data_IF_582713534803
#
_entry.id   IF_582713534803
#
_cell.length_a   1.000
_cell.length_b   1.000
_cell.length_c   1.000
_cell.angle_alpha   90.00
_cell.angle_beta   90.00
_cell.angle_gamma   90.00
#
_symmetry.space_group_name_H-M   'P 1'
#
loop_
_entity.id
_entity.type
_entity.pdbx_description
1 polymer ?
#
# COMPACT_ATOMS: atom_id res chain seq x y z
N UNK A 1 10.90 -22.25 -8.74
CA UNK A 1 10.08 -20.73 -8.44
C UNK A 1 11.87 -20.54 -8.62
N UNK A 2 11.87 -19.06 -8.80
CA UNK A 2 13.11 -18.29 -8.67
C UNK A 2 13.65 -18.03 -7.01
N UNK A 3 14.69 -18.13 -7.03
CA UNK A 3 14.97 -18.21 -5.59
C UNK A 3 15.13 -16.46 -5.05
N UNK A 4 15.87 -15.78 -5.85
CA UNK A 4 15.84 -14.01 -5.74
C UNK A 4 14.81 -13.77 -5.43
N UNK A 5 13.99 -13.92 -6.23
CA UNK A 5 12.42 -13.25 -6.94
C UNK A 5 11.88 -14.04 -5.41
N UNK A 6 11.36 -14.96 -4.60
CA UNK A 6 11.03 -15.43 -3.67
C UNK A 6 11.56 -14.85 -2.53
N UNK A 7 12.97 -14.92 -2.25
CA UNK A 7 13.74 -14.38 -0.89
C UNK A 7 13.65 -12.86 -1.37
N UNK A 8 12.82 -12.13 -2.42
CA UNK A 8 12.41 -10.47 -2.19
C UNK A 8 11.30 -10.23 -2.11
N UNK A 9 10.29 -11.77 -2.27
CA UNK A 9 8.68 -11.24 -1.55
C UNK A 9 9.01 -11.67 0.54
N UNK A 10 9.56 -12.81 0.52
CA UNK A 10 10.12 -12.71 1.86
C UNK A 10 10.37 -11.76 2.77
N UNK A 11 11.57 -11.39 2.33
CA UNK A 11 11.83 -10.08 3.14
C UNK A 11 10.58 -8.96 3.04
N UNK A 12 10.33 -8.54 2.09
CA UNK A 12 9.02 -7.29 1.51
C UNK A 12 7.95 -8.23 3.17
N UNK A 13 7.34 -9.63 2.86
CA UNK A 13 6.49 -9.71 4.24
C UNK A 13 6.68 -9.80 5.70
N UNK A 14 8.34 -9.69 5.67
CA UNK A 14 8.57 -9.68 7.00
C UNK A 14 8.87 -8.20 7.01
N UNK A 15 9.03 -7.26 6.50
CA UNK A 15 9.22 -5.86 6.41
C UNK A 15 7.53 -5.49 7.05
N UNK A 16 6.39 -6.07 6.03
CA UNK A 16 4.98 -5.71 6.25
C UNK A 16 5.00 -5.97 7.67
N UNK A 17 5.02 -7.33 8.22
CA UNK A 17 4.44 -7.80 9.27
C UNK A 17 5.21 -6.77 10.47
N UNK A 18 6.50 -6.86 10.45
CA UNK A 18 6.96 -5.96 11.03
C UNK A 18 6.38 -4.41 11.11
N UNK A 19 5.89 -3.75 10.30
CA UNK A 19 5.41 -2.43 10.70
C UNK A 19 4.84 -2.03 11.82
N UNK A 20 3.90 -2.75 12.11
CA UNK A 20 3.24 -2.51 13.60
C UNK A 20 3.99 -2.01 14.52
N UNK A 21 5.04 -2.99 15.03
CA UNK A 21 5.96 -3.02 15.56
C UNK A 21 6.70 -1.61 16.07
N UNK A 22 7.71 -1.59 14.33
CA UNK A 22 8.54 -0.75 13.90
C UNK A 22 8.25 0.97 14.26
N UNK A 23 6.95 0.91 13.47
CA UNK A 23 6.67 2.48 13.23
C UNK A 23 5.17 2.87 13.69
N UNK A 24 4.02 2.17 14.14
CA UNK A 24 3.01 2.52 14.71
C UNK A 24 2.76 2.53 16.39
N UNK A 25 1.96 3.59 16.61
CA UNK A 25 2.03 3.81 18.17
C UNK A 25 1.17 1.83 19.01
N UNK A 26 1.50 1.35 19.66
CA UNK A 26 0.60 0.88 20.76
C UNK A 26 -0.77 0.83 20.36
N UNK A 27 -1.81 -0.01 19.68
CA UNK A 27 -2.81 0.15 19.76
C UNK A 27 -3.17 -0.73 20.33
N UNK A 28 -4.65 -1.02 20.73
CA UNK A 28 -5.64 -2.35 21.46
C UNK A 28 -5.28 -3.06 20.37
N UNK A 29 -4.81 -4.26 20.42
CA UNK A 29 -4.68 -5.19 19.77
C UNK A 29 -6.20 -5.87 19.19
N UNK A 30 -7.42 -5.40 18.60
CA UNK A 30 -8.17 -5.39 17.90
C UNK A 30 -7.97 -6.78 16.60
N UNK A 31 -9.54 -7.63 16.56
CA UNK A 31 -8.92 -8.94 15.51
C UNK A 31 -9.31 -7.96 13.66
N UNK A 32 -9.49 -6.58 13.96
CA UNK A 32 -9.52 -5.85 12.43
C UNK A 32 -7.79 -6.23 11.85
N UNK A 33 -6.81 -6.18 12.82
CA UNK A 33 -5.75 -5.68 12.57
C UNK A 33 -5.55 -7.62 11.92
N UNK A 34 -5.96 -8.30 12.47
CA UNK A 34 -5.20 -9.95 11.88
C UNK A 34 -6.38 -9.85 10.49
N UNK A 35 -7.45 -9.43 10.52
CA UNK A 35 -8.30 -9.68 9.59
C UNK A 35 -7.60 -8.75 8.21
N UNK A 36 -7.07 -7.77 8.30
CA UNK A 36 -6.38 -7.06 7.49
C UNK A 36 -5.13 -7.27 7.17
N UNK A 37 -4.52 -7.96 7.58
CA UNK A 37 -2.73 -8.00 8.11
C UNK A 37 -2.67 -9.83 7.19
N UNK A 38 -4.21 -10.65 7.12
CA UNK A 38 -4.42 -11.81 6.66
C UNK A 38 -4.14 -11.94 5.39
N UNK A 39 -4.32 -11.59 4.26
CA UNK A 39 -3.59 -11.33 2.79
C UNK A 39 -2.44 -11.80 2.89
N UNK A 40 -1.52 -10.78 4.15
CA UNK A 40 -0.18 -11.19 3.29
C UNK A 40 0.78 -11.97 4.31
N UNK A 41 -0.04 -12.68 5.32
CA UNK A 41 0.77 -13.73 5.92
C UNK A 41 0.28 -15.28 5.50
N UNK A 42 -1.07 -14.86 4.64
CA UNK A 42 -1.43 -16.22 3.63
C UNK A 42 -0.87 -16.14 2.47
N UNK A 43 -0.59 -14.86 1.99
CA UNK A 43 0.57 -14.99 0.66
C UNK A 43 1.70 -15.47 1.13
N UNK A 44 2.07 -15.10 2.27
CA UNK A 44 3.84 -15.04 2.79
C UNK A 44 3.74 -16.80 2.76
N UNK A 45 3.05 -17.43 3.49
CA UNK A 45 2.34 -19.06 3.49
C UNK A 45 2.14 -19.86 2.06
N UNK A 46 1.93 -19.19 1.42
CA UNK A 46 1.47 -19.87 -0.09
C UNK A 46 2.86 -19.46 -0.66
N UNK A 47 3.38 -18.71 -0.60
CA UNK A 47 5.17 -18.79 -1.24
C UNK A 47 6.00 -19.58 -0.73
N UNK A 48 5.98 -19.79 0.53
CA UNK A 48 6.87 -20.82 1.18
C UNK A 48 6.18 -22.51 0.66
N UNK A 49 5.21 -22.49 1.09
CA UNK A 49 4.01 -23.45 0.19
C UNK A 49 4.32 -23.82 -1.27
N UNK A 50 5.03 -22.64 -1.90
CA UNK A 50 5.17 -23.23 -3.16
C UNK A 50 6.44 -23.17 -3.44
N UNK A 51 7.59 -23.00 -2.59
CA UNK A 51 9.01 -22.77 -2.67
C UNK A 51 9.06 -24.38 -2.40
N UNK A 52 8.89 -25.11 -1.51
CA UNK A 52 8.99 -26.40 -0.51
C UNK A 52 8.41 -27.77 -1.89
N UNK A 53 7.19 -27.30 -2.79
CA UNK A 53 6.46 -28.34 -3.81
C UNK A 53 5.18 -28.89 -3.10
N UNK A 54 4.82 -28.21 -1.96
CA UNK A 54 3.39 -28.58 -1.63
C UNK A 54 2.49 -28.26 -2.62
N UNK A 55 2.71 -26.91 -3.02
CA UNK A 55 1.47 -26.26 -3.66
C UNK A 55 1.65 -26.15 -4.95
N UNK A 56 1.29 -25.99 -6.30
CA UNK A 56 1.78 -26.19 -7.58
C UNK A 56 1.10 -24.90 -8.42
N UNK A 57 1.50 -23.50 -9.01
CA UNK A 57 1.12 -22.65 -9.56
C UNK A 57 0.38 -23.22 -10.81
N UNK A 58 -0.83 -22.46 -11.49
CA UNK A 58 -1.21 -22.92 -12.37
C UNK A 58 0.28 -22.99 -13.61
N UNK A 59 0.46 -22.35 -13.19
CA UNK A 59 1.97 -21.84 -15.05
C UNK A 59 2.95 -23.29 -14.25
N UNK A 60 2.81 -23.56 -13.42
CA UNK A 60 3.74 -24.58 -12.90
C UNK A 60 4.32 -26.15 -13.94
N UNK A 61 3.35 -25.84 -14.96
CA UNK A 61 3.05 -27.00 -15.95
C UNK A 61 3.91 -26.28 -17.25
N UNK A 62 3.96 -25.53 -17.30
CA UNK A 62 4.21 -24.15 -19.11
C UNK A 62 5.72 -23.19 -18.45
N UNK A 63 6.80 -23.85 -18.95
CA UNK A 63 7.92 -22.83 -18.66
C UNK A 63 7.90 -21.61 -18.16
N UNK A 64 8.13 -21.17 -16.42
CA UNK A 64 8.11 -19.59 -16.12
C UNK A 64 8.88 -19.13 -16.48
N UNK A 65 7.88 -18.04 -17.37
CA UNK A 65 8.51 -17.08 -18.27
C UNK A 65 9.40 -15.96 -17.45
N UNK A 66 10.53 -15.90 -18.00
CA UNK A 66 11.70 -14.70 -17.54
C UNK A 66 10.68 -13.18 -17.18
N UNK A 67 9.62 -12.88 -18.20
CA UNK A 67 9.28 -11.87 -18.07
C UNK A 67 7.86 -11.86 -16.58
N UNK A 68 7.35 -12.79 -16.05
CA UNK A 68 6.96 -12.68 -14.99
C UNK A 68 7.92 -12.47 -13.61
N UNK A 69 9.17 -12.86 -13.61
CA UNK A 69 10.05 -12.91 -12.65
C UNK A 69 10.69 -11.70 -12.51
N UNK A 70 11.04 -10.61 -13.83
CA UNK A 70 10.81 -9.36 -13.98
C UNK A 70 10.18 -8.55 -13.75
N UNK A 71 8.69 -8.72 -14.26
CA UNK A 71 8.05 -8.03 -13.71
C UNK A 71 7.63 -7.93 -12.12
N UNK A 72 7.33 -8.95 -11.68
CA UNK A 72 7.55 -9.77 -9.70
C UNK A 72 8.66 -8.98 -9.37
N UNK A 73 9.91 -8.81 -9.72
CA UNK A 73 11.46 -7.89 -9.17
C UNK A 73 10.99 -6.47 -9.29
N UNK A 74 10.19 -6.08 -10.20
CA UNK A 74 10.29 -4.55 -10.09
C UNK A 74 9.25 -4.61 -8.98
N UNK A 75 7.59 -5.10 -9.02
CA UNK A 75 6.85 -4.81 -8.29
C UNK A 75 7.61 -4.93 -6.79
N UNK A 76 8.03 -5.87 -6.11
CA UNK A 76 8.63 -6.39 -5.33
C UNK A 76 9.50 -5.11 -4.64
N UNK A 77 10.61 -4.27 -5.58
CA UNK A 77 11.38 -3.31 -5.18
C UNK A 77 10.56 -2.37 -4.90
N UNK A 78 9.77 -1.93 -5.83
CA UNK A 78 8.62 -0.52 -5.95
C UNK A 78 7.97 -0.84 -4.39
N UNK A 79 7.44 -1.87 -4.23
CA UNK A 79 6.80 -2.10 -2.60
C UNK A 79 7.67 -1.92 -1.54
N UNK A 80 8.93 -2.14 -1.79
CA UNK A 80 9.76 -2.35 -0.57
C UNK A 80 10.70 -0.31 -0.59
N UNK A 81 11.14 -0.03 -1.18
CA UNK A 81 11.20 0.92 -1.49
C UNK A 81 10.40 2.03 -1.25
N UNK A 82 9.28 2.44 -1.71
CA UNK A 82 8.34 2.82 -1.32
C UNK A 82 7.50 2.93 0.47
N UNK A 83 7.86 1.13 0.70
CA UNK A 83 7.72 1.33 2.07
C UNK A 83 9.03 1.89 3.13
N UNK A 84 10.40 1.77 2.52
CA UNK A 84 11.44 2.16 2.90
C UNK A 84 11.34 4.23 3.06
N UNK A 85 10.99 4.56 2.18
CA UNK A 85 11.13 6.17 1.81
C UNK A 85 9.65 6.72 2.71
N UNK A 86 8.43 5.71 2.59
CA UNK A 86 7.53 6.20 3.83
C UNK A 86 7.55 6.49 5.21
N UNK A 87 8.77 5.02 5.51
CA UNK A 87 8.85 5.17 6.96
C UNK A 87 9.87 6.55 7.40
N UNK A 88 10.98 6.22 6.38
CA UNK A 88 12.33 7.39 6.49
C UNK A 88 11.33 8.69 6.65
N UNK A 89 10.79 9.05 5.76
CA UNK A 89 10.07 10.53 5.68
C UNK A 89 9.34 10.75 6.88
N UNK A 90 8.82 9.88 7.98
CA UNK A 90 8.31 9.64 9.15
C UNK A 90 8.80 9.91 10.65
N UNK A 91 9.33 11.40 11.30
CA UNK A 91 9.95 11.73 12.26
C UNK A 91 9.01 11.09 13.45
N UNK A 92 7.86 10.73 13.56
CA UNK A 92 6.65 10.28 15.01
C UNK A 92 6.22 8.94 14.64
N UNK A 93 5.71 8.12 15.49
CA UNK A 93 4.91 7.12 14.50
C UNK A 93 3.61 7.02 14.48
N UNK A 94 2.91 6.81 13.68
CA UNK A 94 1.45 7.23 12.92
C UNK A 94 0.67 6.10 14.08
N UNK A 95 -0.84 6.61 14.17
CA UNK A 95 -1.93 5.88 14.45
C UNK A 95 -1.87 4.41 13.75
N UNK A 96 -2.13 3.32 14.11
CA UNK A 96 -2.39 2.31 13.16
C UNK A 96 -3.58 2.48 12.51
N UNK A 97 -3.83 2.09 11.25
CA UNK A 97 -4.78 2.06 10.43
C UNK A 97 -6.50 1.42 10.55
N UNK A 98 -6.91 1.24 11.67
CA UNK A 98 -8.02 0.53 12.52
C UNK A 98 -8.68 1.09 13.36
N UNK A 99 -7.99 1.90 13.92
CA UNK A 99 -8.46 2.93 15.51
C UNK A 99 -9.40 3.84 14.69
N UNK A 100 -10.45 3.72 15.75
CA UNK A 100 -11.72 4.71 15.34
C UNK A 100 -12.41 5.99 16.00
N UNK A 101 -10.80 6.47 17.43
CA UNK A 101 -10.88 7.40 17.52
C UNK A 101 -9.40 7.93 17.44
N UNK A 102 -9.11 7.81 15.71
CA UNK A 102 -7.91 8.88 15.93
C UNK A 102 -8.17 10.26 15.40
N UNK A 103 -7.77 11.42 16.54
CA UNK A 103 -7.47 12.50 15.88
C UNK A 103 -6.39 12.89 15.81
N UNK A 104 -6.18 13.00 14.47
CA UNK A 104 -4.68 12.99 13.84
C UNK A 104 -4.60 14.48 14.04
N UNK A 105 -3.73 15.11 15.09
CA UNK A 105 -3.11 16.57 15.45
C UNK A 105 -2.91 17.41 14.21
N UNK A 106 -2.25 16.69 13.07
CA UNK A 106 -1.75 17.26 12.12
C UNK A 106 -1.54 16.19 10.32
N UNK A 107 -1.89 16.61 9.04
CA UNK A 107 -2.26 15.43 8.39
C UNK A 107 -0.31 15.64 7.79
N UNK A 108 0.41 14.37 7.13
CA UNK A 108 1.11 14.59 6.69
C UNK A 108 0.94 14.66 5.13
N UNK A 109 1.91 15.62 4.63
CA UNK A 109 1.73 15.60 3.76
C UNK A 109 2.84 16.42 2.63
N UNK A 110 3.79 15.74 3.15
CA UNK A 110 5.25 15.93 2.54
C UNK A 110 5.62 14.46 2.37
N UNK A 111 6.51 14.55 1.33
CA UNK A 111 7.92 13.19 0.92
C UNK A 111 6.74 12.32 -0.15
N UNK A 112 6.78 10.77 0.58
CA UNK A 112 5.33 10.31 -0.39
C UNK A 112 4.36 10.51 -0.23
N UNK A 113 3.55 11.33 0.60
CA UNK A 113 2.59 12.00 0.65
C UNK A 113 1.90 13.01 -0.35
N UNK A 114 3.44 13.47 -0.55
CA UNK A 114 3.12 14.79 -1.90
C UNK A 114 2.15 14.70 -3.21
N UNK A 115 2.43 13.04 -3.15
CA UNK A 115 1.71 12.71 -4.32
C UNK A 115 1.08 11.68 -4.07
N UNK A 116 0.99 10.62 -3.33
CA UNK A 116 -0.04 9.55 -2.71
C UNK A 116 -0.29 9.72 -1.04
N UNK A 117 -1.67 9.34 -1.17
CA UNK A 117 -2.60 9.84 0.07
C UNK A 117 -2.08 8.52 0.94
N UNK A 118 -2.04 7.49 0.85
CA UNK A 118 -1.82 6.15 1.14
C UNK A 118 -0.71 5.66 0.92
N UNK A 119 0.55 5.78 0.65
CA UNK A 119 1.65 5.34 0.16
C UNK A 119 2.41 4.52 0.58
N UNK A 120 1.52 3.48 1.68
CA UNK A 120 2.00 2.35 2.32
C UNK A 120 1.07 1.38 2.02
N UNK A 121 -0.52 1.63 1.75
CA UNK A 121 -1.36 0.54 0.98
C UNK A 121 -1.17 0.55 -0.32
N UNK A 122 -1.06 1.35 -1.11
CA UNK A 122 -0.07 1.42 -2.67
C UNK A 122 1.65 0.32 -2.21
N UNK A 123 2.08 0.81 -1.48
CA UNK A 123 2.98 -0.67 -1.19
C UNK A 123 2.80 -1.90 -1.22
N UNK A 124 1.72 -2.33 0.00
CA UNK A 124 0.65 -3.19 -0.23
C UNK A 124 0.11 -3.84 -1.31
N UNK A 125 0.01 -2.99 -2.08
CA UNK A 125 -1.34 -3.33 -3.94
C UNK A 125 -0.06 -4.00 -4.40
N UNK A 126 1.47 -3.40 -4.27
CA UNK A 126 2.29 -3.50 -5.33
C UNK A 126 2.78 -4.73 -4.99
N UNK A 127 2.38 -5.26 -3.17
CA UNK A 127 3.57 -6.58 -3.14
C UNK A 127 2.28 -7.75 -3.36
N UNK A 128 1.04 -7.62 -3.53
CA UNK A 128 -0.02 -8.78 -3.67
C UNK A 128 0.08 -8.92 -4.79
N UNK A 129 -0.06 -7.81 -5.89
CA UNK A 129 -0.02 -8.07 -7.47
C UNK A 129 1.36 -8.76 -7.83
N UNK A 130 2.62 -8.23 -7.53
CA UNK A 130 3.78 -8.90 -7.86
C UNK A 130 3.76 -10.36 -7.27
N UNK A 131 2.94 -10.49 -5.81
CA UNK A 131 2.91 -12.12 -5.58
C UNK A 131 1.68 -12.90 -6.68
N UNK A 132 0.98 -12.10 -7.07
CA UNK A 132 -0.10 -13.08 -8.05
C UNK A 132 0.94 -13.01 -9.40
N UNK A 133 1.44 -12.16 -9.22
CA UNK A 133 2.38 -12.20 -10.85
C UNK A 133 3.73 -13.80 -10.63
N UNK A 134 4.19 -13.63 -9.98
CA UNK A 134 5.41 -14.46 -9.42
C UNK A 134 4.71 -15.76 -8.93
N UNK A 135 3.49 -16.00 -8.47
CA UNK A 135 3.08 -17.30 -8.14
C UNK A 135 1.55 -17.02 -8.41
N UNK A 136 0.84 -17.18 -9.47
CA UNK A 136 -0.06 -17.57 -10.13
C UNK A 136 -0.80 -18.17 -9.49
N UNK A 137 -1.76 -18.39 -9.02
CA UNK A 137 -2.81 -19.39 -8.14
C UNK A 137 -4.44 -18.97 -7.40
N UNK A 138 -5.23 -19.51 -7.31
CA UNK A 138 -6.43 -19.16 -7.34
C UNK A 138 -6.26 -18.16 -5.38
N UNK A 139 -5.27 -18.86 -4.46
CA UNK A 139 -5.17 -18.33 -2.93
C UNK A 139 -4.69 -16.87 -3.66
N UNK A 140 -3.47 -16.90 -4.31
CA UNK A 140 -2.96 -14.99 -4.44
C UNK A 140 -3.89 -14.65 -5.27
N UNK A 141 -4.47 -15.14 -5.88
CA UNK A 141 -5.60 -14.00 -6.71
C UNK A 141 -6.72 -13.51 -5.87
N UNK A 142 -7.35 -14.92 -4.89
CA UNK A 142 -8.41 -14.58 -3.63
C UNK A 142 -7.58 -13.32 -2.62
N UNK A 143 -6.23 -13.72 -2.07
CA UNK A 143 -5.58 -12.28 -1.18
C UNK A 143 -5.39 -11.30 -1.86
N UNK A 144 -5.04 -10.96 -3.18
CA UNK A 144 -5.08 -9.82 -3.80
C UNK A 144 -6.23 -8.70 -3.79
N UNK A 145 -7.48 -9.40 -4.08
CA UNK A 145 -8.72 -8.74 -4.52
C UNK A 145 -9.54 -8.67 -3.12
N UNK A 146 -8.67 -9.43 -2.00
CA UNK A 146 -9.65 -9.23 -0.67
C UNK A 146 -8.82 -8.11 0.26
N UNK A 147 -7.61 -8.23 -0.58
CA UNK A 147 -6.85 -6.88 0.13
C UNK A 147 -6.76 -5.55 -0.52
N UNK A 148 -6.85 -5.85 -1.89
CA UNK A 148 -7.17 -4.39 -2.60
C UNK A 148 -8.53 -3.68 -1.95
N UNK A 149 -9.91 -4.78 -2.05
CA UNK A 149 -10.91 -3.98 -0.96
C UNK A 149 -10.70 -3.49 0.41
N UNK A 150 -9.74 -4.90 0.99
CA UNK A 150 -9.84 -3.99 2.38
C UNK A 150 -9.44 -2.45 2.44
N UNK A 151 -8.22 -2.53 1.69
CA UNK A 151 -7.23 -1.29 1.76
C UNK A 151 -8.11 0.00 1.23
N UNK A 152 -8.94 -0.44 0.20
CA UNK A 152 -9.61 0.71 -0.45
C UNK A 152 -11.15 0.99 0.32
N UNK A 153 -11.30 -0.02 1.19
CA UNK A 153 -12.66 0.58 1.88
C UNK A 153 -11.93 1.43 3.38
N UNK A 154 -11.05 0.89 4.29
CA UNK A 154 -10.00 1.25 4.83
C UNK A 154 -9.32 2.87 4.71
N UNK A 155 -8.87 3.26 3.53
CA UNK A 155 -8.68 4.57 2.78
C UNK A 155 -9.77 5.40 2.96
N UNK A 156 -10.97 5.01 2.05
CA UNK A 156 -12.46 5.84 2.55
C UNK A 156 -12.84 6.06 4.09
N UNK A 157 -12.44 5.05 4.83
CA UNK A 157 -12.87 5.57 5.90
C UNK A 157 -12.15 6.47 6.95
N UNK A 158 -11.23 6.50 6.38
CA UNK A 158 -9.58 7.54 6.80
C UNK A 158 -9.96 9.05 6.28
N UNK A 159 -10.24 8.64 4.88
CA UNK A 159 -10.34 9.88 4.25
C UNK A 159 -11.85 10.96 4.73
N UNK A 160 -12.53 10.14 5.06
CA UNK A 160 -13.92 10.48 5.54
C UNK A 160 -13.99 11.32 7.01
N UNK A 161 -13.05 9.94 7.59
CA UNK A 161 -12.65 11.25 9.17
C UNK A 161 -12.11 12.12 9.08
N UNK A 162 -10.93 12.34 8.04
CA UNK A 162 -9.99 12.79 8.28
C UNK A 162 -10.53 14.25 7.52
N UNK A 163 -11.59 14.85 6.49
CA UNK A 163 -12.82 15.58 5.83
C UNK A 163 -13.47 16.05 6.86
N UNK A 164 -14.00 15.82 7.95
CA UNK A 164 -14.76 15.89 9.30
C UNK A 164 -13.64 16.77 10.08
N UNK A 165 -12.86 16.19 10.09
CA UNK A 165 -11.52 16.90 11.19
C UNK A 165 -11.21 17.97 10.64
N UNK A 166 -10.82 18.37 9.37
CA UNK A 166 -9.93 18.92 8.72
C UNK A 166 -10.38 19.81 7.14
N UNK A 167 -10.85 20.68 7.17
CA UNK A 167 -11.31 22.02 6.08
C UNK A 167 -9.99 21.37 5.28
N UNK A 168 -8.58 21.58 5.36
CA UNK A 168 -7.70 21.13 4.34
C UNK A 168 -7.38 20.39 3.63
N UNK A 169 -7.79 19.12 4.57
CA UNK A 169 -7.80 17.87 3.49
C UNK A 169 -8.50 17.68 2.29
N UNK A 170 -9.53 18.73 1.82
CA UNK A 170 -10.14 18.76 0.88
C UNK A 170 -9.34 19.11 -0.58
N UNK A 171 -8.48 20.15 -0.08
CA UNK A 171 -7.77 21.00 -1.13
C UNK A 171 -6.46 19.80 -1.23
N UNK A 172 -5.71 19.33 -0.44
CA UNK A 172 -4.70 18.44 -0.03
C UNK A 172 -5.22 16.84 -1.31
N UNK A 173 -6.71 16.63 -1.01
CA UNK A 173 -7.22 15.26 -1.81
C UNK A 173 -7.12 15.85 -3.51
N UNK A 174 -7.58 16.97 -3.67
CA UNK A 174 -7.20 17.72 -5.52
C UNK A 174 -6.29 17.21 -6.17
N UNK A 175 -4.53 17.57 -5.35
CA UNK A 175 -3.62 17.88 -5.89
C UNK A 175 -3.14 16.54 -5.49
N UNK A 176 -3.20 15.56 -4.76
CA UNK A 176 -3.08 14.18 -4.59
C UNK A 176 -3.56 13.49 -5.10
N UNK A 177 -3.05 11.94 -5.70
CA UNK A 177 -3.93 10.71 -5.69
C UNK A 177 -3.65 9.84 -4.42
N UNK A 178 -5.18 9.10 -4.60
CA UNK A 178 -5.56 7.89 -3.59
C UNK A 178 -4.16 6.71 -3.47
N UNK A 179 -4.11 6.44 -4.77
CA UNK A 179 -2.88 5.14 -4.37
C UNK A 179 -1.62 5.25 -5.71
N UNK A 180 -1.81 6.22 -6.32
CA UNK A 180 -1.38 6.52 -7.40
C UNK A 180 -1.02 7.73 -7.63
N UNK A 181 0.13 8.40 -8.64
CA UNK A 181 0.14 10.18 -8.65
C UNK A 181 -0.72 10.62 -9.44
N UNK A 182 -1.63 11.81 -9.19
CA UNK A 182 -2.10 12.63 -10.24
C UNK A 182 -1.18 13.29 -11.21
N UNK A 183 -0.93 12.39 -12.50
CA UNK A 183 0.22 13.45 -13.79
C UNK A 183 -0.63 14.38 -14.08
N UNK A 184 -2.09 14.66 -13.75
CA UNK A 184 -3.06 15.31 -14.92
C UNK A 184 -3.34 16.38 -13.64
N UNK A 185 -2.74 17.92 -13.82
CA UNK A 185 -2.99 19.16 -13.14
C UNK A 185 -3.60 19.61 -14.53
N UNK A 186 -4.88 19.72 -14.46
CA UNK A 186 -5.36 20.02 -15.72
C UNK A 186 -4.92 21.77 -16.00
N UNK A 187 -4.88 22.45 -17.06
CA UNK A 187 -4.53 23.48 -17.21
C UNK A 187 -5.60 24.70 -16.79
N UNK A 188 -6.82 24.31 -16.99
CA UNK A 188 -7.90 25.08 -15.93
C UNK A 188 -7.71 25.28 -14.84
N UNK A 189 -7.16 24.37 -13.68
CA UNK A 189 -7.05 24.22 -12.44
C UNK A 189 -6.07 25.51 -11.81
N UNK A 190 -5.03 25.69 -13.07
CA UNK A 190 -3.94 26.42 -12.53
C UNK A 190 -4.41 27.94 -12.89
N UNK A 191 -5.50 27.75 -13.62
CA UNK A 191 -5.99 29.48 -13.93
C UNK A 191 -6.94 29.70 -12.58
N UNK A 192 -7.79 28.89 -12.49
CA UNK A 192 -8.49 29.05 -11.08
C UNK A 192 -8.31 29.39 -9.89
N UNK A 193 -6.93 28.63 -9.13
CA UNK A 193 -6.07 28.88 -8.37
C UNK A 193 -5.22 30.93 -8.27
N UNK A 194 -4.79 30.78 -9.89
CA UNK A 194 -4.84 32.76 -9.80
C UNK A 194 -5.81 33.65 -10.05
N UNK A 195 -6.70 32.94 -10.50
CA UNK A 195 -7.91 34.04 -10.19
C UNK A 195 -8.54 33.91 -8.80
N UNK A 196 -8.17 33.07 -7.82
CA UNK A 196 -8.55 32.97 -6.47
C UNK A 196 -7.82 33.98 -5.85
N UNK A 197 -6.70 34.16 -5.82
CA UNK A 197 -5.53 35.00 -5.30
C UNK A 197 -5.47 36.45 -5.48
N UNK A 198 -6.07 36.77 -6.94
CA UNK A 198 -6.14 37.87 -7.63
C UNK A 198 -7.30 38.49 -7.30
N UNK A 199 -8.46 38.09 -6.77
CA UNK A 199 -10.17 38.33 -6.28
C UNK A 199 -9.82 38.51 -4.68
N UNK A 200 -9.08 38.28 -4.10
CA UNK A 200 -8.98 38.42 -2.50
C UNK A 200 -7.90 39.69 -2.31
N UNK A 201 -7.35 40.08 -3.21
CA UNK A 201 -6.47 41.85 -3.02
C UNK A 201 -7.55 42.54 -3.48
#
# INVERSE_FOLDING_TARGET
MNDSVFFLYICNFLLIGGLPIIFFKPGQKNIRWLVTALPFFVSALLLIAGYVGVVSSFQYQSYWPMQTDIIATALGISSNSLIAYTIGTHRVPLHLWHQDNDQSDHIVTYGPYEKIRHPFYTSFILSLIGTFVFFPHIISLLMLVYGIVGLILTAQREERNLQKQDGYYREYMKRTGRFTPKYFTSKSDINNITSDEISNQ
#
